data_IF_456388674608
#
_entry.id   IF_456388674608
#
_cell.length_a   1.000
_cell.length_b   1.000
_cell.length_c   1.000
_cell.angle_alpha   90.00
_cell.angle_beta   90.00
_cell.angle_gamma   90.00
#
_symmetry.space_group_name_H-M   'P 1'
#
loop_
_entity.id
_entity.type
_entity.pdbx_description
1 polymer ?
#
# COMPACT_ATOMS: atom_id res chain seq x y z
N UNK A 1 0.94 -42.13 -71.00
CA UNK A 1 1.64 -41.78 -70.12
C UNK A 1 0.67 -40.95 -69.42
N UNK A 2 1.30 -41.43 -67.38
CA UNK A 2 0.23 -40.92 -66.64
C UNK A 2 -0.93 -41.32 -66.72
N UNK A 3 -1.94 -42.08 -65.51
CA UNK A 3 -1.79 -42.39 -63.77
C UNK A 3 -1.13 -40.85 -63.46
N UNK A 4 -1.49 -40.46 -61.80
CA UNK A 4 -2.33 -40.70 -61.29
C UNK A 4 -3.08 -39.97 -60.50
N UNK A 5 -3.77 -39.52 -59.33
CA UNK A 5 -5.09 -40.71 -58.66
C UNK A 5 -6.30 -39.66 -58.05
N UNK A 6 -6.94 -40.16 -57.52
CA UNK A 6 -8.02 -39.52 -56.61
C UNK A 6 -7.49 -39.61 -55.22
N UNK A 7 -7.75 -38.75 -54.38
CA UNK A 7 -8.02 -38.86 -52.99
C UNK A 7 -8.98 -37.52 -53.01
N UNK A 8 -10.24 -37.53 -52.10
CA UNK A 8 -10.34 -36.63 -51.20
C UNK A 8 -10.04 -36.95 -50.02
N UNK A 9 -10.32 -35.98 -48.75
CA UNK A 9 -11.04 -36.56 -47.52
C UNK A 9 -10.70 -34.92 -46.61
N UNK A 10 -11.74 -34.74 -45.66
CA UNK A 10 -11.85 -33.71 -45.07
C UNK A 10 -11.05 -33.62 -43.92
N UNK A 11 -10.59 -32.00 -43.96
CA UNK A 11 -9.99 -31.35 -42.59
C UNK A 11 -11.31 -30.37 -41.75
N UNK A 12 -11.50 -31.67 -39.99
CA UNK A 12 -12.57 -30.84 -39.52
C UNK A 12 -12.87 -29.34 -39.49
N UNK A 13 -13.90 -28.84 -39.61
CA UNK A 13 -14.63 -27.92 -38.44
C UNK A 13 -13.37 -28.43 -36.96
N UNK A 14 -13.29 -27.26 -36.85
CA UNK A 14 -13.19 -27.10 -35.06
C UNK A 14 -14.62 -26.45 -34.97
N UNK A 15 -15.15 -26.63 -33.81
CA UNK A 15 -16.12 -25.74 -33.73
C UNK A 15 -15.34 -24.31 -32.36
N UNK A 16 -16.45 -23.12 -33.04
CA UNK A 16 -15.85 -21.64 -32.17
C UNK A 16 -16.51 -21.91 -30.69
N UNK A 17 -15.73 -22.29 -30.28
CA UNK A 17 -16.50 -22.01 -28.29
C UNK A 17 -15.38 -22.54 -27.64
N UNK A 18 -14.30 -22.38 -27.38
CA UNK A 18 -12.89 -22.71 -26.75
C UNK A 18 -11.40 -21.73 -26.18
N UNK A 19 -12.00 -21.05 -27.10
CA UNK A 19 -10.43 -19.83 -27.30
C UNK A 19 -10.53 -18.08 -26.91
N UNK A 20 -11.14 -18.12 -26.26
CA UNK A 20 -12.04 -16.13 -25.73
C UNK A 20 -11.65 -15.87 -24.15
N UNK A 21 -10.70 -16.88 -23.72
CA UNK A 21 -10.00 -15.74 -22.69
C UNK A 21 -8.33 -16.07 -23.00
N UNK A 22 -8.74 -15.08 -24.00
CA UNK A 22 -6.59 -14.49 -24.11
C UNK A 22 -6.62 -13.18 -24.53
N UNK A 23 -5.60 -12.70 -23.34
CA UNK A 23 -5.24 -11.25 -23.22
C UNK A 23 -6.95 -10.92 -22.70
N UNK A 24 -6.29 -10.03 -21.25
CA UNK A 24 -6.70 -8.90 -20.72
C UNK A 24 -6.19 -8.08 -21.83
N UNK A 25 -6.72 -6.82 -21.92
CA UNK A 25 -6.27 -5.87 -23.24
C UNK A 25 -5.45 -4.99 -22.42
N UNK A 26 -4.19 -5.87 -23.10
CA UNK A 26 -2.80 -4.67 -23.39
C UNK A 26 -3.07 -3.37 -23.61
N UNK A 27 -3.31 -2.22 -22.70
CA UNK A 27 -3.56 -1.11 -23.36
C UNK A 27 -2.81 -0.63 -24.38
N UNK A 28 -3.07 -0.45 -25.55
CA UNK A 28 -2.52 -0.41 -26.60
C UNK A 28 -1.79 0.75 -27.01
N UNK A 29 -0.96 1.36 -26.44
CA UNK A 29 -0.51 2.96 -26.65
C UNK A 29 0.55 3.29 -25.42
N UNK A 30 0.75 2.75 -24.23
CA UNK A 30 1.78 3.03 -22.67
C UNK A 30 2.76 2.15 -23.39
N UNK A 31 3.91 3.64 -22.90
CA UNK A 31 4.81 3.17 -23.53
C UNK A 31 5.79 2.02 -22.52
N UNK A 32 6.28 1.21 -23.17
CA UNK A 32 7.65 0.07 -22.28
C UNK A 32 8.55 0.72 -21.67
N UNK A 33 9.35 0.18 -20.36
CA UNK A 33 10.78 -0.21 -20.40
C UNK A 33 11.86 -0.20 -21.38
N UNK A 34 11.26 -1.62 -22.02
CA UNK A 34 11.97 -2.06 -23.21
C UNK A 34 12.21 -1.14 -24.23
N UNK A 35 11.58 -0.61 -24.41
CA UNK A 35 11.72 0.34 -25.40
C UNK A 35 12.40 1.93 -25.56
N UNK A 36 12.83 2.21 -24.22
CA UNK A 36 13.78 3.14 -24.03
C UNK A 36 15.19 2.80 -24.33
N UNK A 37 15.91 3.29 -24.71
CA UNK A 37 17.47 3.18 -25.10
C UNK A 37 18.38 3.89 -23.95
N UNK A 38 19.15 2.58 -23.21
CA UNK A 38 19.61 2.49 -21.98
C UNK A 38 20.94 3.15 -22.63
N UNK A 39 21.79 4.31 -22.02
CA UNK A 39 23.11 4.95 -22.17
C UNK A 39 23.97 3.75 -21.13
N UNK A 40 25.11 3.35 -21.91
CA UNK A 40 25.97 2.40 -20.86
C UNK A 40 27.03 3.23 -20.69
N UNK A 41 27.42 4.36 -20.88
CA UNK A 41 27.94 5.39 -20.27
C UNK A 41 28.73 5.36 -18.61
N UNK A 42 28.26 4.67 -17.77
CA UNK A 42 28.61 4.22 -16.42
C UNK A 42 28.91 2.55 -16.44
N UNK A 43 28.38 1.93 -17.51
CA UNK A 43 29.07 0.55 -17.04
C UNK A 43 30.48 0.92 -18.30
N UNK A 44 30.91 1.56 -19.05
CA UNK A 44 31.65 1.29 -19.90
C UNK A 44 32.91 1.92 -18.89
N UNK A 45 32.28 2.72 -17.88
CA UNK A 45 33.96 3.20 -16.84
C UNK A 45 34.02 2.36 -15.84
N UNK A 46 33.13 1.42 -15.09
CA UNK A 46 33.19 0.35 -15.24
C UNK A 46 31.79 -0.38 -14.96
N UNK A 47 32.13 -1.60 -14.54
CA UNK A 47 30.79 -2.93 -14.81
C UNK A 47 29.85 -2.66 -14.24
N UNK A 48 30.94 -2.87 -12.86
CA UNK A 48 29.88 -2.80 -11.28
C UNK A 48 28.77 -1.27 -11.22
N UNK A 49 28.77 -0.26 -11.84
CA UNK A 49 28.00 0.61 -11.93
C UNK A 49 26.90 0.46 -13.14
N UNK A 50 27.15 -0.67 -13.56
CA UNK A 50 25.32 -0.75 -14.57
C UNK A 50 24.02 -0.73 -13.57
N UNK A 51 23.64 -0.80 -12.72
CA UNK A 51 22.47 -0.57 -11.29
C UNK A 51 22.69 0.98 -12.31
N UNK A 52 23.37 2.18 -12.42
CA UNK A 52 23.40 3.35 -12.59
C UNK A 52 22.82 3.51 -13.97
N UNK A 53 23.34 2.79 -14.78
CA UNK A 53 22.10 3.17 -16.84
C UNK A 53 21.01 2.47 -16.18
N UNK A 54 20.63 1.79 -15.46
CA UNK A 54 19.31 1.51 -15.48
C UNK A 54 18.78 2.35 -14.77
N UNK A 55 18.86 2.55 -13.36
CA UNK A 55 18.28 3.94 -13.05
C UNK A 55 18.31 5.07 -13.74
N UNK A 56 18.95 5.47 -14.81
CA UNK A 56 18.94 6.41 -15.57
C UNK A 56 17.57 6.04 -16.93
N UNK A 57 18.01 4.76 -16.97
CA UNK A 57 16.94 4.33 -17.76
C UNK A 57 15.39 4.83 -17.77
N UNK A 58 15.01 4.53 -16.28
CA UNK A 58 14.09 4.35 -15.70
C UNK A 58 13.97 5.60 -15.38
N UNK A 59 14.68 6.71 -15.18
CA UNK A 59 14.28 7.96 -14.91
C UNK A 59 13.61 8.63 -16.52
N UNK A 60 14.82 8.17 -17.44
CA UNK A 60 14.02 8.71 -18.72
C UNK A 60 12.53 8.09 -19.35
N UNK A 61 12.17 6.77 -18.42
CA UNK A 61 10.92 6.21 -18.38
C UNK A 61 9.84 7.23 -18.15
N UNK A 62 9.94 7.15 -16.42
CA UNK A 62 9.15 8.10 -15.74
C UNK A 62 9.20 9.36 -16.38
N UNK A 63 9.67 9.87 -16.80
CA UNK A 63 9.81 11.50 -17.47
C UNK A 63 9.18 11.44 -18.77
N UNK A 64 9.26 10.34 -19.77
CA UNK A 64 8.51 10.32 -20.83
C UNK A 64 6.58 10.10 -20.37
N UNK A 65 7.19 9.03 -19.65
CA UNK A 65 4.94 8.76 -19.07
C UNK A 65 4.55 9.97 -18.24
N UNK A 66 5.25 10.45 -17.58
CA UNK A 66 5.13 11.68 -17.18
C UNK A 66 4.23 12.46 -18.42
N UNK A 67 4.50 13.17 -19.03
CA UNK A 67 4.74 13.73 -20.29
C UNK A 67 3.13 13.24 -20.91
N UNK A 68 3.23 11.97 -21.02
CA UNK A 68 1.95 11.39 -21.90
C UNK A 68 0.47 11.19 -20.71
N UNK A 69 0.98 11.20 -19.85
CA UNK A 69 -0.13 10.81 -19.02
C UNK A 69 -0.84 12.03 -17.76
N UNK A 70 -0.03 12.99 -17.52
CA UNK A 70 -0.29 14.06 -16.39
C UNK A 70 -1.15 14.84 -17.59
N UNK A 71 -2.40 14.88 -17.17
CA UNK A 71 -3.83 15.61 -17.60
C UNK A 71 -3.71 17.00 -17.08
N UNK A 72 -4.58 17.93 -17.26
CA UNK A 72 -4.58 19.43 -16.73
C UNK A 72 -5.20 18.67 -15.27
N UNK A 73 -5.80 18.27 -14.95
CA UNK A 73 -6.06 17.74 -13.58
C UNK A 73 -5.19 17.43 -12.34
N UNK A 74 -4.25 16.45 -13.01
CA UNK A 74 -2.63 16.97 -12.45
C UNK A 74 -1.85 18.06 -12.11
N UNK A 75 -1.83 18.35 -13.70
CA UNK A 75 -1.41 19.90 -13.31
C UNK A 75 -2.60 21.23 -12.14
N UNK A 76 -3.55 20.98 -11.67
CA UNK A 76 -4.34 21.58 -11.42
C UNK A 76 -4.03 21.13 -10.11
N UNK A 77 -3.95 19.99 -9.06
CA UNK A 77 -3.79 19.61 -8.12
C UNK A 77 -1.95 20.09 -7.41
N UNK A 78 -1.34 19.78 -8.90
CA UNK A 78 -0.13 20.02 -8.03
C UNK A 78 -0.05 21.63 -7.80
N UNK A 79 -0.73 22.84 -8.40
CA UNK A 79 -0.75 24.47 -8.32
C UNK A 79 -1.75 24.30 -7.19
N UNK A 80 -2.89 23.52 -6.38
CA UNK A 80 -3.49 24.01 -5.44
C UNK A 80 -2.55 23.25 -4.25
N UNK A 81 -2.11 22.09 -4.25
CA UNK A 81 -1.10 21.78 -2.93
C UNK A 81 0.63 23.24 -3.01
N UNK A 82 1.14 23.55 -4.31
CA UNK A 82 1.89 24.71 -4.42
C UNK A 82 1.37 25.94 -3.67
N UNK A 83 -0.09 25.96 -3.85
CA UNK A 83 -0.72 27.51 -3.42
C UNK A 83 -0.78 27.59 -2.11
N UNK A 84 -1.46 26.19 -1.74
CA UNK A 84 -1.69 25.78 0.29
C UNK A 84 -0.08 26.04 0.76
N UNK A 85 0.70 25.80 0.57
CA UNK A 85 2.34 25.61 0.92
C UNK A 85 2.05 26.60 1.03
N UNK A 86 2.79 27.33 -0.77
CA UNK A 86 3.06 28.78 -0.21
C UNK A 86 2.43 30.03 0.44
N UNK A 87 1.09 29.97 0.50
CA UNK A 87 -0.32 30.59 1.34
C UNK A 87 0.63 30.31 3.17
N UNK A 88 0.91 29.04 3.02
CA UNK A 88 0.68 28.49 4.77
C UNK A 88 1.88 29.21 4.99
N UNK A 89 3.81 29.07 4.33
CA UNK A 89 4.70 29.32 4.70
C UNK A 89 5.03 31.01 4.74
N UNK A 90 4.08 32.19 4.04
CA UNK A 90 4.77 33.14 3.94
C UNK A 90 3.69 34.32 4.82
N UNK A 91 3.34 34.12 6.50
CA UNK A 91 2.62 35.41 6.57
C UNK A 91 3.52 36.02 7.79
N UNK A 92 2.62 37.63 7.59
CA UNK A 92 2.98 38.80 8.11
C UNK A 92 3.95 38.29 9.48
N UNK A 93 3.51 37.16 10.23
CA UNK A 93 3.69 37.57 11.65
C UNK A 93 5.12 36.33 11.28
N UNK A 94 5.47 35.47 10.54
CA UNK A 94 6.35 34.69 10.21
C UNK A 94 7.83 35.66 9.74
N UNK A 95 7.79 36.39 8.76
CA UNK A 95 8.16 37.66 8.37
C UNK A 95 9.07 39.02 9.19
N UNK A 96 8.10 39.25 9.95
CA UNK A 96 8.13 39.80 10.97
C UNK A 96 8.79 39.06 12.25
N UNK A 97 8.66 38.23 12.36
CA UNK A 97 9.29 37.76 13.34
C UNK A 97 8.28 37.00 14.66
N UNK A 98 6.62 38.07 14.64
CA UNK A 98 6.12 38.10 15.67
C UNK A 98 5.84 38.44 16.94
N UNK A 99 4.96 38.23 17.99
CA UNK A 99 5.01 38.39 19.43
C UNK A 99 5.66 36.92 20.13
N UNK A 100 6.95 36.70 20.55
CA UNK A 100 7.01 35.36 20.99
C UNK A 100 6.47 34.93 22.15
N UNK A 101 5.84 35.72 23.08
CA UNK A 101 5.21 36.03 24.37
C UNK A 101 3.71 34.86 24.63
N UNK A 102 2.98 35.21 23.04
CA UNK A 102 1.51 34.74 22.83
C UNK A 102 1.66 33.30 22.12
N UNK A 103 0.95 32.42 21.99
CA UNK A 103 1.27 31.12 21.73
C UNK A 103 0.06 30.40 21.81
N UNK A 104 -0.57 29.21 21.17
CA UNK A 104 -1.57 28.48 21.11
C UNK A 104 -2.73 29.19 21.04
N UNK A 105 -3.57 29.42 21.60
CA UNK A 105 -5.36 30.00 21.44
C UNK A 105 -5.89 30.98 20.79
N UNK A 106 -4.20 32.03 22.22
CA UNK A 106 -4.25 33.62 22.05
C UNK A 106 -3.11 34.27 20.84
N UNK A 107 -2.39 33.50 21.08
CA UNK A 107 -1.58 33.97 19.67
C UNK A 107 -2.74 33.86 18.39
N UNK A 108 -3.24 32.78 17.86
CA UNK A 108 -4.17 32.68 17.02
C UNK A 108 -5.37 33.82 16.83
N UNK A 109 -5.47 34.36 18.27
CA UNK A 109 -6.51 35.97 18.48
C UNK A 109 -5.74 36.86 18.04
N UNK A 110 -4.76 37.32 17.60
CA UNK A 110 -3.82 38.35 17.95
C UNK A 110 -3.38 38.12 16.82
N UNK A 111 -3.41 37.48 15.96
CA UNK A 111 -3.32 37.37 14.15
C UNK A 111 -4.47 38.38 13.95
N UNK A 112 -3.74 39.47 12.66
CA UNK A 112 -4.16 40.87 11.99
C UNK A 112 -5.10 40.05 11.03
N UNK A 113 -6.62 40.43 10.60
CA UNK A 113 -7.29 39.90 10.29
C UNK A 113 -7.18 39.19 8.26
N UNK A 114 -6.31 39.70 8.33
CA UNK A 114 -5.20 38.77 7.19
C UNK A 114 -4.53 38.24 7.24
N UNK A 115 -3.47 37.57 8.08
CA UNK A 115 -2.96 36.38 8.46
C UNK A 115 -3.78 35.59 8.72
N UNK A 116 -5.03 35.87 9.56
CA UNK A 116 -6.15 34.78 9.81
C UNK A 116 -6.71 34.36 9.04
N UNK A 117 -6.87 35.19 7.94
CA UNK A 117 -7.66 34.25 6.40
C UNK A 117 -6.88 33.98 6.06
N UNK A 118 -5.22 33.99 5.73
CA UNK A 118 -4.22 33.31 5.41
C UNK A 118 -4.29 31.91 5.30
N UNK A 119 -4.01 31.98 6.60
CA UNK A 119 -3.91 30.65 7.54
C UNK A 119 -4.98 29.51 7.20
N UNK A 120 -6.23 29.86 7.44
CA UNK A 120 -7.59 29.85 6.94
C UNK A 120 -7.09 29.03 5.87
N UNK A 121 -7.21 30.07 4.76
CA UNK A 121 -7.30 29.58 3.39
C UNK A 121 -6.20 28.56 2.89
N UNK A 122 -4.72 28.25 3.75
CA UNK A 122 -3.74 27.76 3.76
C UNK A 122 -4.48 26.54 3.75
N UNK A 123 -5.27 26.13 5.29
CA UNK A 123 -5.82 24.69 5.45
C UNK A 123 -7.34 24.20 4.57
N UNK A 124 -7.81 25.43 4.46
CA UNK A 124 -8.91 24.81 3.13
C UNK A 124 -8.24 24.44 1.76
N UNK A 125 -7.13 25.16 1.00
CA UNK A 125 -6.62 24.51 0.37
C UNK A 125 -6.14 23.03 0.58
N UNK A 126 -4.97 22.85 1.66
CA UNK A 126 -4.55 21.44 1.84
C UNK A 126 -5.88 20.60 2.19
N UNK A 127 -6.48 20.56 2.55
CA UNK A 127 -7.73 19.28 2.65
C UNK A 127 -8.69 19.12 1.20
N UNK A 128 -8.52 20.49 0.21
CA UNK A 128 -8.76 20.56 -0.96
C UNK A 128 -7.87 19.41 -2.03
N UNK A 129 -6.70 19.71 -1.54
CA UNK A 129 -5.22 18.97 -2.25
C UNK A 129 -5.24 17.95 -2.21
N UNK A 130 -5.70 17.25 -0.65
CA UNK A 130 -5.93 15.80 -0.10
C UNK A 130 -7.09 14.97 -0.54
N UNK A 131 -8.12 15.58 -0.65
CA UNK A 131 -9.41 15.12 -1.89
C UNK A 131 -9.11 14.88 -3.58
N UNK A 132 -8.65 16.29 -3.98
CA UNK A 132 -8.13 16.15 -5.14
C UNK A 132 -6.82 14.77 -5.33
N UNK A 133 -5.68 14.47 -4.43
CA UNK A 133 -5.12 13.28 -4.55
C UNK A 133 -5.69 11.74 -4.79
N UNK A 134 -6.79 12.11 -3.86
CA UNK A 134 -7.69 10.72 -3.55
C UNK A 134 -8.54 10.36 -5.02
N UNK A 135 -8.87 11.60 -5.27
CA UNK A 135 -9.63 11.66 -7.19
C UNK A 135 -8.52 10.73 -8.07
N UNK A 136 -7.45 11.18 -8.00
CA UNK A 136 -6.27 11.05 -9.23
C UNK A 136 -5.86 9.67 -9.01
N UNK A 137 -5.64 9.68 -7.30
CA UNK A 137 -4.53 7.93 -7.24
C UNK A 137 -5.48 7.39 -6.07
N UNK A 138 -6.90 6.69 -6.53
CA UNK A 138 -7.84 5.87 -5.33
C UNK A 138 -6.95 4.64 -5.05
N UNK A 139 -6.40 3.94 -6.01
CA UNK A 139 -5.48 3.07 -5.53
C UNK A 139 -4.47 2.91 -3.90
N UNK A 140 -4.09 4.18 -4.20
CA UNK A 140 -2.67 5.02 -3.45
C UNK A 140 -3.32 5.84 -1.81
N UNK A 141 -4.67 5.83 -1.95
CA UNK A 141 -5.85 6.78 -1.39
C UNK A 141 -5.13 6.67 0.38
N UNK A 142 -4.78 5.52 0.91
CA UNK A 142 -4.50 4.85 1.91
C UNK A 142 -3.17 5.75 2.40
N UNK A 143 -2.03 4.87 1.29
CA UNK A 143 -0.60 5.44 1.44
C UNK A 143 -0.41 7.04 1.28
N UNK A 144 -1.48 7.62 0.95
CA UNK A 144 -1.30 9.28 0.63
C UNK A 144 -1.02 9.91 1.95
N UNK A 145 -2.04 9.19 3.19
CA UNK A 145 -2.39 9.56 4.25
C UNK A 145 -0.63 9.71 5.32
N UNK A 146 -0.50 7.96 4.92
CA UNK A 146 0.75 7.77 5.45
C UNK A 146 1.92 8.82 4.73
N UNK A 147 1.77 9.11 3.32
CA UNK A 147 3.19 10.72 2.89
C UNK A 147 2.84 11.65 4.23
N UNK A 148 1.82 11.84 4.27
CA UNK A 148 1.68 13.17 4.75
C UNK A 148 1.64 13.27 6.19
N UNK A 149 1.55 11.71 6.83
CA UNK A 149 2.20 11.91 8.54
C UNK A 149 3.40 11.93 8.48
N UNK A 150 4.04 11.21 7.41
CA UNK A 150 5.76 11.20 7.31
C UNK A 150 6.14 12.63 7.28
N UNK A 151 5.98 13.45 6.36
CA UNK A 151 5.96 14.79 6.45
C UNK A 151 5.70 15.49 7.70
N UNK A 152 4.77 15.92 8.53
CA UNK A 152 3.73 15.97 9.50
C UNK A 152 5.30 15.50 11.02
N UNK A 153 5.34 14.18 10.94
CA UNK A 153 6.94 13.61 11.85
C UNK A 153 7.98 14.22 11.75
N UNK A 154 8.03 14.31 10.37
CA UNK A 154 9.36 15.39 10.11
C UNK A 154 9.06 16.67 10.70
N UNK A 155 8.36 16.99 10.71
CA UNK A 155 8.10 18.58 10.91
C UNK A 155 8.41 18.88 12.61
N UNK A 156 7.44 18.22 13.48
CA UNK A 156 7.65 17.84 14.72
C UNK A 156 8.94 17.60 15.01
N UNK A 157 9.16 16.41 14.34
CA UNK A 157 11.09 16.04 14.98
C UNK A 157 11.72 17.51 15.11
N UNK A 158 11.79 17.81 13.74
CA UNK A 158 12.62 19.30 13.55
C UNK A 158 12.47 20.46 14.72
N UNK A 159 11.05 20.38 15.07
CA UNK A 159 10.35 21.55 16.46
C UNK A 159 11.07 20.53 17.38
N UNK A 160 11.03 19.57 18.10
CA UNK A 160 11.82 19.05 19.10
C UNK A 160 13.22 19.06 18.88
N UNK A 161 13.37 19.07 18.12
CA UNK A 161 15.58 19.54 17.68
C UNK A 161 15.72 20.89 18.19
N UNK A 162 14.79 21.58 17.79
CA UNK A 162 14.94 23.01 17.69
C UNK A 162 14.68 24.18 19.08
N UNK A 163 13.48 23.07 19.93
CA UNK A 163 13.53 23.69 21.56
C UNK A 163 14.42 23.76 22.67
N UNK A 164 15.42 22.85 22.34
CA UNK A 164 16.92 22.54 23.71
C UNK A 164 17.88 23.17 22.67
N UNK A 165 17.92 23.51 21.49
CA UNK A 165 19.09 24.08 21.01
C UNK A 165 18.69 24.31 19.60
N UNK A 166 18.41 26.08 19.07
CA UNK A 166 17.84 26.77 17.90
C UNK A 166 19.02 26.83 17.39
N UNK A 167 20.10 26.30 17.26
CA UNK A 167 21.04 26.32 16.03
C UNK A 167 21.25 24.66 15.91
N UNK A 168 20.07 23.69 15.84
CA UNK A 168 20.44 22.19 15.62
C UNK A 168 20.49 22.13 13.89
N UNK A 169 21.52 21.39 13.76
CA UNK A 169 22.13 20.02 14.46
C UNK A 169 23.55 20.91 15.15
N UNK A 170 23.93 21.88 14.92
CA UNK A 170 25.32 22.44 16.03
C UNK A 170 25.25 22.88 17.17
N UNK A 171 26.32 22.47 17.74
CA UNK A 171 26.32 22.63 19.71
C UNK A 171 25.22 21.53 20.11
N UNK A 172 24.39 20.50 19.75
CA UNK A 172 23.50 19.42 20.40
C UNK A 172 23.91 18.49 21.51
N UNK A 173 23.73 18.50 22.85
CA UNK A 173 23.40 17.52 24.03
C UNK A 173 22.87 16.03 23.53
N UNK A 174 23.21 14.71 23.41
CA UNK A 174 22.32 13.79 23.38
C UNK A 174 21.39 13.29 24.52
N UNK A 175 21.26 14.07 25.15
CA UNK A 175 19.95 13.89 26.13
C UNK A 175 19.10 14.62 25.67
N UNK A 176 18.70 15.85 24.76
CA UNK A 176 18.16 16.51 24.03
C UNK A 176 17.79 16.14 23.01
N UNK A 177 17.97 15.12 22.06
CA UNK A 177 17.86 14.56 21.02
C UNK A 177 16.75 13.83 20.91
N UNK A 178 16.61 13.06 22.05
CA UNK A 178 15.43 12.00 22.20
C UNK A 178 13.96 12.25 21.43
N UNK A 179 13.41 13.19 21.58
CA UNK A 179 12.15 13.99 21.19
C UNK A 179 12.59 13.83 19.68
N UNK A 180 13.27 15.05 18.90
CA UNK A 180 13.78 14.74 17.46
C UNK A 180 13.89 13.69 16.79
N UNK A 181 14.34 12.34 17.99
CA UNK A 181 14.86 11.21 17.32
C UNK A 181 13.38 9.91 17.37
N UNK A 182 12.54 10.76 18.00
CA UNK A 182 10.99 9.79 17.89
C UNK A 182 10.74 10.37 16.61
N UNK A 183 10.29 11.44 16.26
CA UNK A 183 10.21 12.20 14.89
C UNK A 183 10.40 11.31 13.75
N UNK A 184 11.61 11.51 13.55
CA UNK A 184 12.51 10.80 12.87
C UNK A 184 12.58 9.14 12.42
N UNK A 185 11.81 8.51 13.81
CA UNK A 185 11.83 7.02 13.62
C UNK A 185 10.57 7.03 13.19
N UNK A 186 9.39 7.39 13.66
CA UNK A 186 8.22 7.58 13.18
C UNK A 186 8.03 8.00 11.21
N UNK A 187 8.86 9.08 10.74
CA UNK A 187 8.78 9.47 9.37
C UNK A 187 9.73 7.56 8.81
N UNK A 188 10.69 7.18 9.29
CA UNK A 188 11.13 6.04 9.28
C UNK A 188 10.17 5.15 8.91
N UNK A 189 9.38 5.04 9.91
CA UNK A 189 8.51 3.68 10.12
C UNK A 189 7.12 3.80 8.96
N UNK A 190 6.53 4.97 8.79
CA UNK A 190 5.50 5.13 7.78
C UNK A 190 6.20 5.27 6.58
N UNK A 191 7.44 5.72 5.95
CA UNK A 191 7.93 5.83 4.93
C UNK A 191 8.36 4.24 4.69
N UNK A 192 8.90 3.13 5.40
CA UNK A 192 8.99 1.72 5.53
C UNK A 192 7.44 1.30 4.93
N UNK A 193 6.45 1.54 5.58
CA UNK A 193 5.05 0.43 5.35
C UNK A 193 4.71 1.04 3.92
N UNK A 194 4.70 2.83 3.52
CA UNK A 194 4.70 3.34 2.23
C UNK A 194 5.35 2.20 1.24
N UNK A 195 6.54 2.28 1.45
CA UNK A 195 7.89 1.23 0.31
C UNK A 195 7.40 0.25 0.29
N UNK A 196 6.84 -0.80 1.65
CA UNK A 196 6.64 -2.14 1.38
C UNK A 196 5.37 -2.84 0.63
N UNK A 197 4.37 -1.99 0.94
CA UNK A 197 3.09 -2.08 0.50
C UNK A 197 3.12 -1.83 -0.64
N UNK A 198 3.91 -1.07 -1.21
CA UNK A 198 4.05 -0.73 -2.97
C UNK A 198 4.95 -1.71 -3.36
N UNK A 199 6.18 -1.84 -2.68
CA UNK A 199 7.05 -3.21 -3.77
C UNK A 199 6.23 -5.04 -3.68
N UNK A 200 5.52 -4.78 -2.50
CA UNK A 200 4.92 -6.49 -2.28
C UNK A 200 3.46 -6.06 -3.39
N UNK A 201 2.72 -5.16 -3.65
CA UNK A 201 1.75 -5.02 -4.18
C UNK A 201 1.99 -5.18 -5.81
N UNK A 202 3.14 -4.85 -6.07
CA UNK A 202 3.88 -4.63 -7.33
C UNK A 202 4.29 -6.16 -7.68
N UNK A 203 4.88 -7.04 -7.11
CA UNK A 203 5.28 -8.49 -6.75
C UNK A 203 3.84 -9.21 -7.02
N UNK A 204 3.31 -9.35 -6.39
CA UNK A 204 1.85 -9.84 -6.55
C UNK A 204 0.81 -9.38 -7.71
N UNK A 205 1.37 -8.09 -7.98
CA UNK A 205 0.66 -7.56 -9.40
C UNK A 205 1.02 -8.36 -10.64
N UNK A 206 2.36 -8.56 -10.50
CA UNK A 206 3.13 -9.16 -11.67
C UNK A 206 2.89 -10.61 -11.86
N UNK A 207 2.79 -11.60 -10.32
CA UNK A 207 2.67 -12.95 -10.35
C UNK A 207 1.09 -13.30 -10.73
N UNK A 208 -0.20 -12.45 -10.32
CA UNK A 208 -1.07 -12.52 -10.76
C UNK A 208 -1.67 -12.36 -12.07
N UNK A 209 -1.59 -10.96 -12.74
CA UNK A 209 -1.82 -10.37 -13.78
C UNK A 209 -0.70 -10.95 -15.11
N UNK A 210 0.26 -10.95 -14.87
CA UNK A 210 1.20 -11.38 -15.59
C UNK A 210 1.89 -13.37 -15.70
N UNK A 211 1.28 -13.74 -15.29
CA UNK A 211 1.27 -15.23 -15.12
C UNK A 211 1.97 -16.31 -15.82
N UNK A 212 3.29 -16.63 -16.46
CA UNK A 212 3.31 -17.55 -17.46
C UNK A 212 4.04 -18.34 -16.72
N UNK A 213 3.90 -19.83 -17.52
CA UNK A 213 4.73 -20.79 -17.40
C UNK A 213 6.35 -20.92 -17.28
N UNK A 214 6.46 -20.40 -18.34
CA UNK A 214 8.28 -19.70 -18.38
C UNK A 214 8.26 -18.43 -17.27
N UNK A 215 9.19 -19.07 -15.96
CA UNK A 215 9.76 -18.08 -15.29
C UNK A 215 10.57 -17.00 -15.91
N UNK A 216 10.96 -17.10 -17.67
CA UNK A 216 11.41 -15.81 -17.81
C UNK A 216 10.89 -14.77 -18.51
N UNK A 217 10.23 -15.00 -18.88
CA UNK A 217 8.22 -14.22 -19.35
C UNK A 217 8.52 -13.30 -18.07
N UNK A 218 7.96 -14.26 -16.60
CA UNK A 218 7.63 -13.32 -15.61
C UNK A 218 8.81 -12.35 -15.28
N UNK A 219 10.14 -12.68 -15.17
CA UNK A 219 11.28 -12.08 -15.01
C UNK A 219 11.16 -10.58 -16.25
N UNK A 220 10.77 -10.65 -17.41
CA UNK A 220 10.96 -9.67 -18.11
C UNK A 220 9.81 -9.04 -17.80
N UNK A 221 8.79 -9.52 -16.93
CA UNK A 221 7.61 -8.66 -16.94
C UNK A 221 7.71 -7.95 -15.03
N UNK A 222 8.55 -8.64 -14.60
CA UNK A 222 9.26 -7.76 -13.25
C UNK A 222 9.91 -6.56 -14.18
N UNK A 223 10.90 -6.73 -15.03
CA UNK A 223 11.63 -5.94 -15.41
C UNK A 223 10.98 -4.59 -15.95
N UNK A 224 9.35 -4.75 -16.68
CA UNK A 224 8.65 -3.71 -17.41
C UNK A 224 7.94 -3.33 -15.87
N UNK A 225 7.69 -3.62 -15.05
CA UNK A 225 7.17 -3.52 -13.62
C UNK A 225 8.65 -2.83 -12.62
N UNK A 226 9.29 -2.95 -13.33
CA UNK A 226 10.44 -2.18 -12.33
C UNK A 226 10.18 -1.01 -11.46
N UNK A 227 10.47 -0.56 -10.33
CA UNK A 227 10.79 0.27 -9.37
C UNK A 227 11.86 0.32 -8.92
N UNK A 228 13.22 0.55 -9.55
CA UNK A 228 14.53 1.40 -9.12
C UNK A 228 14.49 2.63 -8.97
N UNK A 229 13.87 3.03 -10.19
CA UNK A 229 13.73 4.83 -10.34
C UNK A 229 12.77 5.33 -9.10
N UNK A 230 11.55 4.46 -9.11
CA UNK A 230 10.38 4.91 -7.89
C UNK A 230 11.11 4.96 -5.99
N UNK A 231 11.98 3.89 -6.19
CA UNK A 231 12.98 3.83 -4.81
C UNK A 231 13.99 4.93 -4.53
N UNK A 232 14.29 5.43 -5.69
CA UNK A 232 15.24 6.04 -6.16
C UNK A 232 14.53 8.03 -5.84
N UNK A 233 13.22 7.74 -5.98
CA UNK A 233 12.76 9.40 -6.35
C UNK A 233 11.98 9.35 -4.81
N UNK A 234 11.67 8.03 -4.28
CA UNK A 234 11.24 7.90 -2.66
C UNK A 234 12.34 8.63 -1.46
N UNK A 235 13.80 7.88 -1.96
CA UNK A 235 14.58 8.31 -1.16
C UNK A 235 14.72 9.66 -1.04
N UNK A 236 14.89 10.33 -2.39
CA UNK A 236 15.38 12.30 -2.36
C UNK A 236 13.69 12.64 -2.42
N UNK A 237 12.83 12.19 -1.90
CA UNK A 237 11.21 12.40 -1.31
C UNK A 237 11.48 12.99 0.23
N UNK A 238 11.94 11.38 0.66
CA UNK A 238 12.35 11.54 2.20
C UNK A 238 13.49 12.32 2.32
N UNK A 239 14.44 12.45 1.86
CA UNK A 239 15.77 13.78 2.07
C UNK A 239 15.27 15.75 2.08
N UNK A 240 13.87 15.29 0.76
CA UNK A 240 13.56 16.64 1.32
C UNK A 240 12.47 17.16 2.11
N UNK A 241 12.08 15.98 2.69
CA UNK A 241 11.30 16.56 3.89
C UNK A 241 12.34 16.83 4.65
N UNK A 242 13.21 16.06 4.97
CA UNK A 242 14.10 16.53 6.30
C UNK A 242 14.78 17.93 6.03
N UNK A 243 15.12 18.37 4.73
CA UNK A 243 15.55 19.27 4.31
C UNK A 243 14.38 20.46 4.49
N UNK A 244 13.84 20.46 3.98
CA UNK A 244 12.02 21.31 3.93
C UNK A 244 11.86 21.51 5.26
N UNK A 245 11.15 20.66 6.68
CA UNK A 245 11.20 20.45 7.31
C UNK A 245 12.03 21.23 8.49
N UNK A 246 13.73 20.96 8.27
CA UNK A 246 14.56 21.73 8.94
C UNK A 246 14.93 23.21 8.36
N UNK A 247 14.96 23.27 7.54
CA UNK A 247 14.95 25.19 7.03
C UNK A 247 13.62 25.91 7.15
N UNK A 248 12.71 25.06 7.10
CA UNK A 248 11.39 25.99 8.09
C UNK A 248 11.53 26.47 10.04
N UNK A 249 11.50 25.19 10.45
CA UNK A 249 12.30 25.12 11.54
C UNK A 249 13.05 26.23 12.19
N UNK A 250 14.46 25.96 11.92
CA UNK A 250 15.75 26.79 12.01
C UNK A 250 14.96 28.39 11.67
N UNK A 251 14.37 28.53 10.48
CA UNK A 251 14.15 29.73 10.44
C UNK A 251 13.37 30.64 11.18
N UNK A 252 12.04 30.27 11.59
CA UNK A 252 11.62 30.58 13.05
C UNK A 252 11.90 30.59 14.13
N UNK A 253 13.13 29.48 14.54
CA UNK A 253 14.31 28.82 15.49
C UNK A 253 15.23 30.71 15.93
N UNK A 254 15.50 30.94 14.81
CA UNK A 254 16.51 32.50 15.21
C UNK A 254 15.52 33.87 15.17
N UNK A 255 14.14 33.40 15.21
CA UNK A 255 13.46 35.07 15.38
C UNK A 255 13.81 36.18 14.95
N UNK A 256 15.02 36.08 14.53
CA UNK A 256 15.28 37.92 13.93
C UNK A 256 14.97 37.90 12.73
N UNK A 257 14.93 36.85 11.62
CA UNK A 257 14.51 36.51 10.36
C UNK A 257 15.72 36.97 9.49
N UNK A 258 17.13 36.91 10.05
CA UNK A 258 18.17 37.85 9.08
C UNK A 258 18.47 36.93 8.20
N UNK A 259 18.41 35.76 8.46
CA UNK A 259 18.68 34.51 7.09
C UNK A 259 17.27 33.97 6.27
N UNK A 260 17.16 34.93 5.49
CA UNK A 260 16.25 34.91 4.37
C UNK A 260 16.29 34.03 3.04
N UNK A 261 17.74 33.36 3.85
CA UNK A 261 18.05 31.94 2.31
C UNK A 261 17.53 30.88 3.32
N UNK A 262 17.54 31.19 4.57
CA UNK A 262 16.74 29.68 5.19
C UNK A 262 15.57 29.59 4.63
N UNK A 263 14.38 30.66 4.49
CA UNK A 263 13.06 30.35 4.77
C UNK A 263 13.14 30.20 2.68
N UNK A 264 14.30 31.15 2.35
CA UNK A 264 14.23 30.33 0.80
C UNK A 264 14.28 28.71 0.47
N UNK A 265 15.46 28.39 1.24
CA UNK A 265 15.54 26.90 0.91
C UNK A 265 13.88 26.18 1.51
N UNK A 266 13.33 26.67 2.39
CA UNK A 266 12.13 25.80 2.89
C UNK A 266 11.04 25.83 1.61
N UNK A 267 10.59 27.37 1.10
CA UNK A 267 9.82 27.67 -0.05
C UNK A 267 10.17 26.70 -1.24
N UNK A 268 11.77 26.73 -1.61
CA UNK A 268 12.18 25.98 -2.76
C UNK A 268 11.84 24.45 -2.90
N UNK A 269 12.60 24.14 -1.63
CA UNK A 269 12.17 22.51 -1.84
C UNK A 269 10.58 22.12 -0.89
N UNK A 270 9.90 22.72 -0.32
CA UNK A 270 8.38 22.70 -0.10
C UNK A 270 7.30 22.56 -1.90
N UNK A 271 7.69 23.14 -2.90
CA UNK A 271 7.54 23.20 -3.80
C UNK A 271 7.87 22.25 -4.83
N UNK A 272 9.06 22.12 -4.44
CA UNK A 272 9.74 20.31 -5.09
C UNK A 272 9.18 18.72 -4.12
N UNK A 273 8.79 19.20 -3.09
CA UNK A 273 8.31 18.23 -1.99
C UNK A 273 6.92 17.87 -2.54
N UNK A 274 6.02 18.81 -2.57
CA UNK A 274 4.85 18.62 -3.40
C UNK A 274 5.10 18.00 -4.93
N UNK A 275 5.47 18.23 -5.79
CA UNK A 275 5.70 17.55 -6.81
C UNK A 275 6.67 16.40 -6.72
N UNK A 276 7.41 16.28 -5.74
CA UNK A 276 7.85 14.34 -5.31
C UNK A 276 6.37 14.00 -5.01
N UNK A 277 5.78 13.98 -4.17
CA UNK A 277 4.48 13.63 -3.41
C UNK A 277 3.80 12.93 -4.53
N UNK A 278 3.22 13.76 -5.09
CA UNK A 278 2.43 13.19 -6.41
C UNK A 278 3.30 12.25 -7.80
N UNK A 279 4.91 12.94 -7.34
CA UNK A 279 5.37 11.19 -8.29
C UNK A 279 5.24 10.21 -7.54
N UNK A 280 5.40 10.05 -6.18
CA UNK A 280 5.48 8.62 -5.34
C UNK A 280 3.95 8.34 -5.67
N UNK A 281 3.53 8.93 -5.65
CA UNK A 281 1.88 8.64 -5.84
C UNK A 281 1.34 7.59 -6.76
N UNK A 282 1.80 8.87 -8.01
CA UNK A 282 1.52 8.68 -9.31
C UNK A 282 2.23 7.14 -10.06
N UNK A 283 3.21 7.05 -9.79
CA UNK A 283 3.67 5.92 -10.35
C UNK A 283 2.97 4.41 -10.38
N UNK A 284 2.81 3.88 -8.99
CA UNK A 284 2.29 2.92 -7.96
C UNK A 284 1.03 3.13 -8.89
N UNK A 285 0.47 3.85 -8.93
CA UNK A 285 -1.10 4.23 -9.69
C UNK A 285 -1.43 3.85 -10.79
N UNK A 286 -0.38 4.56 -11.64
CA UNK A 286 -0.37 4.02 -13.30
C UNK A 286 0.36 2.40 -13.22
N UNK A 287 0.93 1.92 -12.34
CA UNK A 287 1.72 0.83 -12.84
C UNK A 287 0.67 -0.23 -12.32
N UNK A 288 -0.37 -0.18 -11.42
CA UNK A 288 -0.97 -1.22 -10.83
C UNK A 288 -2.54 -0.99 -11.99
N UNK A 289 -2.36 0.12 -12.83
CA UNK A 289 -3.50 0.07 -13.65
C UNK A 289 -4.93 0.90 -13.11
N UNK A 290 -6.00 0.50 -13.79
CA UNK A 290 -7.52 0.48 -13.17
C UNK A 290 -8.47 -0.35 -12.74
N UNK A 291 -8.01 -0.90 -11.37
CA UNK A 291 -9.08 -2.15 -11.14
C UNK A 291 -8.86 -2.04 -9.68
N UNK A 292 -9.95 -2.90 -8.94
CA UNK A 292 -10.45 -3.01 -7.63
C UNK A 292 -9.36 -3.34 -7.04
N UNK A 293 -7.81 -3.44 -7.27
CA UNK A 293 -6.96 -4.00 -6.30
C UNK A 293 -5.94 -2.30 -5.07
N UNK A 294 -6.65 -2.90 -4.35
CA UNK A 294 -5.81 -2.19 -2.92
C UNK A 294 -4.49 -2.21 -2.76
N UNK A 295 -3.78 -1.06 -2.87
CA UNK A 295 -2.62 -1.55 -2.11
C UNK A 295 -1.71 -2.10 -0.94
N UNK A 296 -1.80 -3.11 -0.67
CA UNK A 296 -1.41 -3.41 0.86
C UNK A 296 -0.56 -4.62 0.71
N UNK A 297 0.65 -4.30 1.85
CA UNK A 297 1.13 -5.48 2.38
C UNK A 297 0.71 -6.69 2.65
N UNK A 298 1.57 -7.41 2.50
CA UNK A 298 0.89 -9.12 2.60
C UNK A 298 0.55 -9.19 3.84
N UNK A 299 1.05 -8.95 5.07
CA UNK A 299 0.37 -8.76 6.49
C UNK A 299 -1.40 -8.11 6.53
N UNK A 300 -1.15 -7.08 5.67
CA UNK A 300 -1.92 -6.16 5.86
C UNK A 300 -3.79 -6.52 4.63
N UNK A 301 -3.10 -7.37 3.81
CA UNK A 301 -3.69 -8.77 2.71
C UNK A 301 -4.36 -9.51 3.70
N UNK A 302 -3.49 -10.51 4.38
CA UNK A 302 -4.26 -11.25 5.23
C UNK A 302 -5.30 -11.33 6.15
N UNK A 303 -4.98 -9.98 6.59
CA UNK A 303 -6.05 -9.57 7.79
C UNK A 303 -7.08 -9.16 7.04
N UNK A 304 -7.14 -8.29 5.98
CA UNK A 304 -8.26 -7.77 4.81
C UNK A 304 -9.32 -9.30 4.28
N UNK A 305 -8.51 -10.44 3.99
CA UNK A 305 -9.30 -11.21 4.04
C UNK A 305 -9.58 -11.97 4.72
N UNK A 306 -8.96 -12.04 6.09
CA UNK A 306 -9.45 -12.50 7.14
C UNK A 306 -10.65 -11.96 7.68
N UNK A 307 -10.50 -10.76 7.38
CA UNK A 307 -12.34 -9.97 7.98
C UNK A 307 -13.22 -10.27 7.07
N UNK A 308 -13.05 -10.34 5.26
CA UNK A 308 -14.10 -10.86 4.38
C UNK A 308 -14.62 -11.93 4.72
N UNK A 309 -13.57 -12.79 5.40
CA UNK A 309 -13.79 -14.48 5.60
C UNK A 309 -14.82 -14.60 6.57
N UNK A 310 -15.15 -13.92 7.72
CA UNK A 310 -15.50 -13.33 8.88
C UNK A 310 -17.18 -13.06 8.15
N UNK A 311 -16.84 -11.48 7.13
CA UNK A 311 -18.52 -10.94 6.87
C UNK A 311 -18.67 -12.27 5.82
N UNK A 312 -18.36 -12.71 4.90
CA UNK A 312 -18.92 -13.38 3.87
C UNK A 312 -19.78 -15.10 5.20
N UNK A 313 -18.79 -14.95 6.26
CA UNK A 313 -19.51 -16.60 7.05
C UNK A 313 -20.62 -15.75 7.78
N UNK A 314 -20.98 -14.76 8.28
CA UNK A 314 -21.92 -13.81 9.23
C UNK A 314 -23.03 -14.18 8.04
N UNK A 315 -22.76 -13.58 6.60
CA UNK A 315 -23.95 -13.46 6.20
C UNK A 315 -24.71 -14.60 5.23
N UNK A 316 -24.32 -15.69 5.42
CA UNK A 316 -25.02 -17.00 4.87
C UNK A 316 -25.58 -17.55 6.25
N UNK A 317 -25.48 -16.98 6.89
CA UNK A 317 -26.42 -17.67 7.97
C UNK A 317 -27.19 -16.93 8.22
N UNK A 318 -27.58 -15.64 7.54
CA UNK A 318 -29.05 -14.82 7.23
C UNK A 318 -30.51 -14.99 7.19
N UNK A 319 -30.50 -16.29 6.16
CA UNK A 319 -31.93 -16.69 5.23
C UNK A 319 -32.39 -17.97 5.96
N UNK A 320 -32.12 -18.92 7.04
CA UNK A 320 -33.07 -19.40 7.55
C UNK A 320 -33.32 -19.14 9.12
N UNK A 321 -34.11 -18.05 8.84
CA UNK A 321 -35.46 -17.54 10.06
C UNK A 321 -36.34 -18.64 10.68
N UNK A 322 -35.60 -20.02 11.56
CA UNK A 322 -36.49 -20.73 12.25
C UNK A 322 -36.14 -21.54 13.23
N UNK A 323 -36.58 -20.72 14.46
CA UNK A 323 -36.29 -22.15 15.60
C UNK A 323 -34.83 -22.71 16.35
N UNK A 324 -33.69 -21.55 16.82
CA UNK A 324 -33.71 -22.40 18.52
C UNK A 324 -32.85 -21.29 19.02
N UNK A 325 -32.81 -20.54 19.87
CA UNK A 325 -32.02 -19.80 20.67
C UNK A 325 -31.25 -20.53 21.74
N UNK A 326 -29.96 -21.01 20.97
CA UNK A 326 -28.62 -21.59 21.84
C UNK A 326 -27.59 -21.56 21.06
N UNK A 327 -27.35 -21.79 19.67
CA UNK A 327 -26.00 -21.78 19.09
C UNK A 327 -25.21 -20.64 19.30
N UNK A 328 -24.49 -20.44 19.73
CA UNK A 328 -23.15 -19.24 19.57
C UNK A 328 -22.26 -19.53 18.38
N UNK A 329 -22.49 -18.79 17.50
CA UNK A 329 -20.84 -18.61 16.58
C UNK A 329 -20.22 -19.46 17.02
N UNK A 330 -20.61 -20.65 16.27
CA UNK A 330 -20.18 -22.31 16.03
C UNK A 330 -19.45 -22.05 14.48
N UNK A 331 -18.38 -21.83 14.32
CA UNK A 331 -17.24 -22.26 12.96
C UNK A 331 -17.08 -24.48 12.43
N UNK A 332 -18.14 -23.25 11.31
CA UNK A 332 -18.46 -25.24 10.55
C UNK A 332 -17.22 -25.54 9.64
N UNK A 333 -16.88 -26.71 9.91
CA UNK A 333 -15.53 -27.78 9.17
C UNK A 333 -15.98 -27.89 7.46
N UNK A 334 -15.37 -27.40 6.77
CA UNK A 334 -15.55 -28.25 5.24
C UNK A 334 -14.63 -29.00 5.10
N UNK A 335 -14.89 -29.85 3.68
CA UNK A 335 -13.76 -30.77 3.44
C UNK A 335 -12.38 -30.10 2.81
N UNK A 336 -11.17 -30.00 2.80
CA UNK A 336 -10.20 -29.17 2.02
C UNK A 336 -10.14 -29.51 0.76
N UNK A 337 -10.39 -30.80 -0.11
CA UNK A 337 -10.55 -31.00 -1.05
C UNK A 337 -11.60 -30.41 -1.97
N UNK A 338 -12.94 -30.60 -1.68
CA UNK A 338 -13.93 -30.28 -2.77
C UNK A 338 -15.20 -29.44 -1.56
N UNK A 339 -14.48 -28.51 -0.15
CA UNK A 339 -15.15 -27.78 0.16
C UNK A 339 -17.02 -28.18 0.35
N UNK A 340 -17.08 -29.57 0.55
CA UNK A 340 -18.42 -30.63 1.48
C UNK A 340 -18.47 -29.70 2.42
N UNK A 341 -19.74 -29.43 3.11
CA UNK A 341 -20.12 -29.24 4.91
C UNK A 341 -19.53 -30.59 5.20
N UNK A 342 -18.75 -30.61 6.32
CA UNK A 342 -18.37 -31.61 7.40
C UNK A 342 -19.29 -31.08 8.84
N UNK A 343 -19.56 -32.45 9.26
CA UNK A 343 -20.58 -32.20 10.48
C UNK A 343 -19.25 -31.96 12.09
N UNK A 344 -18.29 -31.60 11.80
CA UNK A 344 -17.75 -30.99 12.50
C UNK A 344 -17.51 -29.61 12.44
N UNK A 345 -17.27 -29.08 13.86
CA UNK A 345 -17.49 -27.32 14.09
C UNK A 345 -16.46 -26.60 15.43
N UNK A 346 -15.86 -25.58 15.34
CA UNK A 346 -15.13 -25.33 16.57
C UNK A 346 -16.19 -24.59 17.92
N UNK A 347 -16.00 -24.88 18.96
CA UNK A 347 -17.20 -23.70 20.01
C UNK A 347 -16.56 -23.08 20.26
N UNK A 348 -17.51 -22.49 21.05
CA UNK A 348 -17.03 -20.98 21.45
C UNK A 348 -15.78 -20.95 22.64
N UNK A 349 -14.86 -21.61 22.62
CA UNK A 349 -13.60 -22.29 23.21
C UNK A 349 -12.78 -21.77 22.57
N UNK A 350 -12.97 -22.27 21.35
CA UNK A 350 -12.09 -22.61 19.94
C UNK A 350 -11.88 -24.42 20.11
N UNK A 351 -11.87 -25.02 20.62
CA UNK A 351 -12.06 -26.32 20.80
C UNK A 351 -12.79 -27.21 19.42
N UNK A 352 -12.23 -28.00 18.90
CA UNK A 352 -12.15 -28.31 17.95
C UNK A 352 -13.46 -29.68 18.51
N UNK A 353 -15.08 -29.95 17.71
CA UNK A 353 -15.88 -30.36 18.20
C UNK A 353 -16.13 -31.75 17.18
N UNK A 354 -15.72 -32.95 17.61
CA UNK A 354 -16.07 -34.14 16.41
C UNK A 354 -17.43 -35.03 16.83
N UNK A 355 -18.79 -35.27 16.22
CA UNK A 355 -19.64 -36.11 16.51
C UNK A 355 -19.06 -37.67 16.49
N UNK A 356 -20.25 -38.60 17.56
CA UNK A 356 -19.69 -39.55 17.84
C UNK A 356 -19.27 -40.15 16.22
N UNK A 357 -18.78 -41.45 16.04
CA UNK A 357 -18.81 -42.42 14.51
C UNK A 357 -19.62 -43.38 15.13
N UNK A 358 -20.51 -43.86 16.46
CA UNK A 358 -21.28 -44.60 16.72
C UNK A 358 -22.92 -43.92 16.31
N UNK A 359 -23.71 -45.08 15.35
CA UNK A 359 -24.94 -44.35 14.99
C UNK A 359 -25.74 -44.12 15.85
N UNK A 360 -25.88 -45.00 17.58
CA UNK A 360 -26.36 -45.05 18.39
C UNK A 360 -26.20 -43.82 19.01
N UNK A 361 -25.44 -43.01 19.17
CA UNK A 361 -24.97 -42.13 19.82
C UNK A 361 -24.97 -41.03 19.41
N UNK A 362 -26.02 -39.60 19.82
CA UNK A 362 -25.73 -38.66 19.28
C UNK A 362 -24.72 -38.00 19.57
N UNK A 363 -23.67 -37.82 20.80
CA UNK A 363 -22.60 -37.64 21.66
C UNK A 363 -21.39 -36.66 20.68
N UNK A 364 -21.00 -36.15 21.07
CA UNK A 364 -19.33 -35.38 20.17
C UNK A 364 -18.58 -34.87 21.28
N UNK A 365 -17.14 -34.50 21.13
CA UNK A 365 -16.11 -33.71 21.54
C UNK A 365 -14.81 -33.80 21.24
N UNK A 366 -13.53 -33.38 22.42
CA UNK A 366 -12.46 -33.57 21.09
C UNK A 366 -11.77 -34.49 20.93
N UNK A 367 -11.27 -34.55 19.46
CA UNK A 367 -10.64 -35.38 18.82
C UNK A 367 -9.70 -36.23 19.91
N UNK A 368 -9.69 -37.96 19.49
CA UNK A 368 -8.85 -38.86 20.57
C UNK A 368 -9.29 -38.57 21.99
N UNK A 369 -10.81 -37.91 22.49
CA UNK A 369 -11.26 -37.53 24.09
C UNK A 369 -12.58 -39.18 23.32
N UNK A 370 -12.39 -39.61 24.84
CA UNK A 370 -13.70 -40.47 24.64
C UNK A 370 -15.19 -39.87 24.57
N UNK A 371 -15.99 -39.87 24.27
CA UNK A 371 -17.33 -39.66 24.38
C UNK A 371 -17.67 -39.91 25.28
N UNK A 372 -18.35 -38.74 25.92
CA UNK A 372 -19.09 -38.26 27.26
C UNK A 372 -20.26 -39.61 27.73
N UNK A 373 -21.14 -39.69 26.41
CA UNK A 373 -22.26 -40.49 26.60
C UNK A 373 -22.08 -42.13 26.37
N UNK A 374 -21.15 -42.73 25.27
CA UNK A 374 -21.32 -43.93 24.81
C UNK A 374 -19.49 -45.07 25.26
N UNK A 375 -18.66 -43.65 25.77
CA UNK A 375 -17.66 -44.08 25.99
C UNK A 375 -16.57 -45.00 24.69
N UNK A 376 -16.92 -44.00 23.53
CA UNK A 376 -16.11 -44.53 22.34
C UNK A 376 -14.92 -43.50 22.12
N UNK A 377 -13.82 -43.72 22.01
CA UNK A 377 -12.81 -43.05 21.26
C UNK A 377 -13.06 -41.97 20.19
N UNK A 378 -13.36 -41.13 20.48
CA UNK A 378 -13.27 -40.39 18.88
C UNK A 378 -12.25 -40.12 18.18
N UNK A 379 -12.61 -40.34 17.09
CA UNK A 379 -11.46 -40.25 16.00
C UNK A 379 -10.61 -38.81 15.18
N UNK A 380 -9.46 -38.81 15.38
CA UNK A 380 -8.53 -37.76 15.13
C UNK A 380 -8.54 -38.01 13.61
N UNK A 381 -8.61 -38.31 12.66
CA UNK A 381 -8.98 -38.25 11.21
C UNK A 381 -10.66 -38.67 10.45
N UNK A 382 -11.00 -37.92 9.92
CA UNK A 382 -12.00 -38.10 9.00
C UNK A 382 -12.17 -38.44 7.37
N UNK A 383 -12.68 -39.20 7.21
CA UNK A 383 -13.00 -39.66 5.68
C UNK A 383 -14.43 -38.36 5.17
N UNK A 384 -14.10 -37.84 4.01
CA UNK A 384 -15.15 -37.00 3.34
C UNK A 384 -16.26 -37.89 2.77
N UNK A 385 -17.37 -37.56 3.08
CA UNK A 385 -18.69 -38.90 2.37
C UNK A 385 -18.67 -38.25 0.87
N UNK A 386 -18.12 -36.97 0.54
CA UNK A 386 -18.04 -36.53 -1.10
C UNK A 386 -16.82 -36.42 -1.71
N UNK A 387 -16.14 -36.72 -1.43
CA UNK A 387 -14.96 -36.88 -2.07
C UNK A 387 -13.95 -38.55 -1.71
N UNK A 388 -14.24 -38.73 -0.35
CA UNK A 388 -13.59 -39.85 -0.07
C UNK A 388 -12.22 -39.82 0.58
N UNK A 389 -11.78 -38.67 0.88
CA UNK A 389 -10.65 -38.32 1.21
C UNK A 389 -10.08 -38.38 2.45
N UNK A 390 -9.14 -38.72 3.12
CA UNK A 390 -9.07 -38.98 4.83
C UNK A 390 -8.11 -38.11 5.33
N UNK A 391 -8.56 -37.23 5.88
CA UNK A 391 -7.26 -36.16 6.95
C UNK A 391 -7.87 -36.06 8.12
N UNK A 392 -6.59 -35.41 8.69
CA UNK A 392 -6.76 -34.79 10.22
C UNK A 392 -7.91 -33.99 10.42
N UNK A 393 -8.50 -34.33 11.61
CA UNK A 393 -9.53 -33.10 11.71
C UNK A 393 -9.64 -31.94 12.11
N UNK A 394 -8.23 -31.40 12.34
CA UNK A 394 -7.47 -30.23 11.56
C UNK A 394 -7.84 -29.51 10.68
N UNK A 395 -7.55 -30.22 9.38
CA UNK A 395 -7.35 -30.24 7.90
C UNK A 395 -8.83 -29.41 7.78
N UNK A 396 -9.88 -29.80 8.32
CA UNK A 396 -11.14 -29.77 7.73
C UNK A 396 -11.78 -28.41 8.53
N UNK A 397 -10.93 -27.65 9.60
CA UNK A 397 -11.17 -27.05 10.39
C UNK A 397 -10.36 -25.47 9.99
N UNK A 398 -10.59 -24.17 9.75
CA UNK A 398 -10.11 -23.16 9.05
C UNK A 398 -8.68 -22.88 10.59
N UNK A 399 -7.69 -22.36 10.14
CA UNK A 399 -6.93 -22.42 11.12
C UNK A 399 -6.76 -20.77 11.47
N UNK A 400 -7.35 -20.71 12.68
CA UNK A 400 -7.54 -19.36 13.84
C UNK A 400 -6.27 -19.27 14.51
N UNK A 401 -5.28 -19.87 14.16
CA UNK A 401 -3.92 -19.58 14.67
C UNK A 401 -2.38 -19.22 13.86
N UNK A 402 -2.83 -18.33 13.41
CA UNK A 402 -1.59 -17.43 12.49
C UNK A 402 -1.51 -16.10 13.16
N UNK A 403 -1.00 -15.66 14.31
CA UNK A 403 -0.75 -14.47 15.19
C UNK A 403 0.23 -14.16 14.46
#
# INVERSE_FOLDING_TARGET
MAEESVVANASKEVPADAAEISASPSVTGILKLSNIERTDLATDFHPAMSHVDDITQEIKFHFALIRDTWTMNHIRTLIIGILAFLIGSISEDIVTGGNPFTSGTEGVRELGGFGFFQVTLSIALWFWFVIELWKLFPIMKGHSINLLVTWGAGMVGMILFHIPNTDFPLAVSFGDLLGGLVGVAAMIFFSFIVKMAVTETRDEHVRIRHFSEDPREIEAQMREHSLKAWAGSFIIWFFLILINTWAGVHFVAERHAERNLVLVLHLITGVYLIAATMHVLWYPQMMLGTGTTKVLSNRARESHRYDSDIEDSSNLNSNEASTNEKEGNMIAGYCPECNAPSPIHRMADGEPFVPCPNEVCSGGGNPLANCPQCKTELPARLTCTSCSINAPVADFLPNVEAW
#
